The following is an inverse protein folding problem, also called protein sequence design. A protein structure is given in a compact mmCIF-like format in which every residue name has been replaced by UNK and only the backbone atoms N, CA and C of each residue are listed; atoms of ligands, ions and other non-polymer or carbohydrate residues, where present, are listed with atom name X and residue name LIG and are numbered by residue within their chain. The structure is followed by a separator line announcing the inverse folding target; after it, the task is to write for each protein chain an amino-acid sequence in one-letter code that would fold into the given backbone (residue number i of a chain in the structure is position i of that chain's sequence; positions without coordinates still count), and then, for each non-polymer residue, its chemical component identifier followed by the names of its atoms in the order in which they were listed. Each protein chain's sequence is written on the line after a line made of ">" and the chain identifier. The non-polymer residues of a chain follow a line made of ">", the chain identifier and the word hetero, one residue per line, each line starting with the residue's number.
data_IF_949923540305
#
_entry.id   IF_949923540305
#
_cell.length_a   1.000
_cell.length_b   1.000
_cell.length_c   1.000
_cell.angle_alpha   90.00
_cell.angle_beta   90.00
_cell.angle_gamma   90.00
#
_symmetry.space_group_name_H-M   'P 1'
#
loop_
_entity.id
_entity.type
_entity.pdbx_description
1 polymer ?
#
# COMPACT_ATOMS: atom_id res chain seq x y z
N UNK A 1 -14.29 0.04 -32.57
CA UNK A 1 -13.71 0.25 -32.01
C UNK A 1 -12.96 -0.93 -31.24
N UNK A 2 -11.65 -0.77 -30.30
CA UNK A 2 -11.22 -1.49 -29.78
C UNK A 2 -11.17 -1.55 -28.31
N UNK A 3 -11.47 -2.88 -28.02
CA UNK A 3 -11.39 -3.33 -26.75
C UNK A 3 -10.15 -2.95 -25.66
N UNK A 4 -10.45 -2.13 -24.41
CA UNK A 4 -9.43 -2.19 -23.09
C UNK A 4 -9.00 -3.56 -22.89
N UNK A 5 -7.40 -3.88 -23.22
CA UNK A 5 -6.69 -5.25 -23.08
C UNK A 5 -6.36 -5.95 -20.93
N UNK A 6 -7.46 -6.79 -20.91
CA UNK A 6 -7.42 -7.58 -19.92
C UNK A 6 -6.30 -7.68 -19.08
N UNK A 7 -5.05 -7.19 -19.61
CA UNK A 7 -3.83 -7.29 -18.53
C UNK A 7 -3.15 -5.50 -18.29
N UNK A 8 -4.09 -4.95 -18.83
CA UNK A 8 -3.99 -3.66 -18.20
C UNK A 8 -3.83 -3.52 -16.49
N UNK A 9 -2.86 -2.60 -16.12
CA UNK A 9 -2.81 -2.53 -14.58
C UNK A 9 -3.93 -2.01 -14.18
N UNK A 10 -4.48 -1.82 -12.81
CA UNK A 10 -5.61 -1.38 -11.75
C UNK A 10 -5.13 0.41 -12.46
N UNK A 11 -3.93 1.03 -12.12
CA UNK A 11 -3.53 2.29 -12.37
C UNK A 11 -3.54 2.72 -13.72
N UNK A 12 -3.73 1.48 -14.72
CA UNK A 12 -3.87 2.29 -15.51
C UNK A 12 -5.30 2.64 -16.67
N UNK A 13 -5.96 1.32 -15.69
CA UNK A 13 -7.41 1.09 -16.00
C UNK A 13 -8.25 2.50 -15.55
N UNK A 14 -7.87 2.60 -14.19
CA UNK A 14 -8.12 3.82 -13.49
C UNK A 14 -7.76 4.97 -14.35
N UNK A 15 -6.55 5.51 -14.60
CA UNK A 15 -6.36 6.65 -15.38
C UNK A 15 -7.04 6.64 -16.76
N UNK A 16 -7.46 5.58 -17.24
CA UNK A 16 -8.04 5.88 -18.65
C UNK A 16 -9.28 6.05 -18.31
N UNK A 17 -9.79 5.47 -17.65
CA UNK A 17 -11.35 5.90 -16.98
C UNK A 17 -11.72 7.22 -16.71
N UNK A 18 -10.81 7.81 -15.96
CA UNK A 18 -10.89 9.35 -15.91
C UNK A 18 -10.88 9.78 -16.48
N UNK A 19 -9.52 9.59 -17.63
CA UNK A 19 -10.10 10.84 -18.86
C UNK A 19 -10.70 10.22 -19.82
N UNK A 20 -11.36 8.70 -20.03
CA UNK A 20 -12.94 8.81 -20.51
C UNK A 20 -13.97 9.82 -19.76
N UNK A 21 -14.16 9.80 -18.80
CA UNK A 21 -15.21 10.58 -17.80
C UNK A 21 -14.99 12.10 -17.92
N UNK A 22 -13.47 13.09 -18.06
CA UNK A 22 -13.33 14.00 -18.20
C UNK A 22 -13.67 14.28 -19.37
N UNK A 23 -13.44 13.51 -20.71
CA UNK A 23 -14.08 13.78 -22.28
C UNK A 23 -14.79 13.84 -22.29
N UNK A 24 -15.88 12.94 -21.88
CA UNK A 24 -17.51 12.65 -21.75
C UNK A 24 -18.13 14.42 -21.15
N UNK A 25 -17.72 14.76 -20.37
CA UNK A 25 -17.96 15.91 -19.31
C UNK A 25 -17.70 17.10 -20.45
N UNK A 26 -16.98 17.57 -21.22
CA UNK A 26 -16.30 18.13 -22.11
C UNK A 26 -17.34 18.62 -23.07
N UNK A 27 -18.23 17.21 -23.50
CA UNK A 27 -18.96 17.34 -24.87
C UNK A 27 -20.64 17.63 -24.44
N UNK A 28 -21.08 18.41 -23.87
CA UNK A 28 -22.67 18.92 -23.31
C UNK A 28 -23.60 17.78 -23.88
N UNK A 29 -23.13 17.92 -25.81
CA UNK A 29 -24.26 17.32 -25.85
C UNK A 29 -24.66 15.95 -25.94
N UNK A 30 -23.91 15.76 -25.50
CA UNK A 30 -23.99 13.66 -24.86
C UNK A 30 -24.67 13.75 -23.85
N UNK A 31 -25.18 14.94 -22.92
CA UNK A 31 -25.76 14.63 -21.96
C UNK A 31 -26.82 14.44 -22.10
N UNK A 32 -27.69 14.18 -23.33
CA UNK A 32 -28.82 14.29 -23.68
C UNK A 32 -29.22 12.54 -24.26
N UNK A 33 -28.23 11.87 -24.11
CA UNK A 33 -28.22 10.56 -24.18
C UNK A 33 -28.11 10.31 -23.10
N UNK A 34 -29.40 9.40 -22.91
CA UNK A 34 -29.63 8.44 -21.25
C UNK A 34 -28.79 7.07 -21.07
N UNK A 35 -28.77 6.76 -22.79
CA UNK A 35 -28.02 5.37 -22.34
C UNK A 35 -26.36 5.45 -22.33
N UNK A 36 -25.90 6.37 -22.83
CA UNK A 36 -24.40 6.99 -22.84
C UNK A 36 -24.27 7.75 -21.23
N UNK A 37 -24.96 8.37 -20.99
CA UNK A 37 -25.24 8.98 -19.44
C UNK A 37 -25.31 7.73 -18.69
N UNK A 38 -26.28 6.89 -18.54
CA UNK A 38 -26.12 5.79 -17.76
C UNK A 38 -24.61 4.83 -17.40
N UNK A 39 -24.03 4.96 -18.46
CA UNK A 39 -22.52 3.99 -18.93
C UNK A 39 -21.61 4.74 -18.21
N UNK A 40 -21.62 6.49 -18.30
CA UNK A 40 -20.17 7.32 -18.31
C UNK A 40 -20.38 7.82 -16.78
N UNK A 41 -21.92 7.26 -16.06
CA UNK A 41 -22.22 7.29 -14.48
C UNK A 41 -20.90 6.23 -13.74
N UNK A 42 -21.81 4.96 -14.19
CA UNK A 42 -21.13 4.04 -13.55
C UNK A 42 -19.94 3.38 -13.68
N UNK A 43 -18.86 4.27 -15.02
CA UNK A 43 -17.69 4.17 -14.86
C UNK A 43 -17.26 5.22 -14.35
N UNK A 44 -17.85 6.17 -13.82
CA UNK A 44 -16.95 7.14 -13.19
C UNK A 44 -17.83 6.63 -11.50
N UNK A 45 -18.12 6.44 -11.26
CA UNK A 45 -18.82 5.31 -9.46
C UNK A 45 -17.69 4.41 -9.19
N UNK A 46 -17.83 3.57 -10.61
CA UNK A 46 -16.36 2.16 -10.26
C UNK A 46 -14.97 2.93 -10.61
N UNK A 47 -14.77 3.86 -11.35
CA UNK A 47 -13.32 4.63 -10.85
C UNK A 47 -12.90 4.92 -9.36
N UNK A 48 -14.05 5.75 -9.09
CA UNK A 48 -13.81 6.25 -7.85
C UNK A 48 -13.93 4.90 -6.41
N UNK A 49 -14.63 4.16 -6.83
CA UNK A 49 -14.45 2.83 -6.05
C UNK A 49 -12.77 2.20 -6.16
N UNK A 50 -12.60 2.39 -7.73
CA UNK A 50 -11.32 1.47 -7.56
C UNK A 50 -10.50 2.80 -6.67
N UNK A 51 -10.08 3.67 -7.02
CA UNK A 51 -9.47 4.65 -5.84
C UNK A 51 -8.88 4.47 -5.18
N UNK A 52 -10.47 4.53 -4.60
CA UNK A 52 -10.52 3.81 -3.30
C UNK A 52 -9.87 2.49 -2.60
N UNK A 53 -10.20 1.75 -3.45
CA UNK A 53 -9.76 0.46 -3.07
C UNK A 53 -7.84 0.27 -3.37
N UNK A 54 -7.20 0.96 -4.40
CA UNK A 54 -5.96 1.47 -4.23
C UNK A 54 -5.36 2.31 -2.94
N UNK A 55 -5.72 3.34 -2.80
CA UNK A 55 -5.66 3.61 -1.19
C UNK A 55 -5.19 3.02 -0.10
N UNK A 56 -6.21 2.05 0.06
CA UNK A 56 -6.55 0.79 0.93
C UNK A 56 -5.16 -0.37 0.84
N UNK A 57 -4.69 -0.70 -0.37
CA UNK A 57 -3.94 -1.47 -0.94
C UNK A 57 -2.48 -0.75 -0.39
N UNK A 58 -2.04 -0.22 -0.55
CA UNK A 58 -1.18 1.48 -0.29
C UNK A 58 -0.89 1.10 1.32
N UNK A 59 -2.07 1.88 2.00
CA UNK A 59 -2.07 1.69 3.35
C UNK A 59 -1.57 -0.25 3.87
N UNK A 60 -2.09 -1.18 3.50
CA UNK A 60 -1.86 -2.31 3.70
C UNK A 60 -0.08 -2.33 3.82
N UNK A 61 0.37 -2.38 2.90
CA UNK A 61 1.74 -2.25 2.51
C UNK A 61 2.55 -1.14 3.04
N UNK A 62 2.23 -0.27 3.38
CA UNK A 62 2.82 0.97 4.46
C UNK A 62 3.00 -0.07 5.93
N UNK A 63 1.61 -0.95 6.44
CA UNK A 63 1.68 -1.46 7.83
C UNK A 63 3.04 -2.51 7.45
N UNK A 64 2.75 -3.62 6.71
CA UNK A 64 3.60 -4.47 6.22
C UNK A 64 5.19 -4.06 6.26
N UNK A 65 5.64 -3.21 5.79
CA UNK A 65 7.23 -2.27 5.46
C UNK A 65 6.99 -1.79 7.12
N UNK A 66 6.46 -1.38 7.91
CA UNK A 66 6.35 -0.45 9.11
C UNK A 66 7.23 -1.66 10.22
N UNK A 67 6.37 -2.98 9.98
CA UNK A 67 6.38 -3.89 10.78
C UNK A 67 7.88 -4.68 10.64
N UNK A 68 8.07 -4.71 9.00
CA UNK A 68 9.38 -5.53 8.91
C UNK A 68 11.04 -4.53 9.35
N UNK A 69 10.68 -3.33 9.42
CA UNK A 69 11.69 -2.31 10.00
C UNK A 69 11.31 -2.55 11.43
N UNK A 70 10.70 -2.57 12.12
CA UNK A 70 10.31 -3.21 13.71
C UNK A 70 11.43 -4.29 13.89
N UNK A 71 10.81 -5.33 13.11
CA UNK A 71 11.30 -6.79 13.03
C UNK A 71 12.81 -6.80 12.85
N UNK A 72 12.97 -6.23 11.99
CA UNK A 72 14.22 -5.43 11.74
C UNK A 72 15.37 -4.61 12.98
N UNK A 73 14.71 -4.22 13.87
CA UNK A 73 14.95 -3.11 14.86
C UNK A 73 15.43 -4.19 15.92
N UNK A 74 14.49 -5.32 16.13
CA UNK A 74 14.89 -6.12 17.42
C UNK A 74 16.28 -6.88 17.22
N UNK A 75 15.86 -7.79 15.79
CA UNK A 75 16.89 -8.59 15.39
C UNK A 75 18.47 -7.89 15.80
N UNK A 76 18.70 -6.48 15.37
CA UNK A 76 19.88 -6.08 15.09
C UNK A 76 20.17 -5.28 16.55
N UNK A 77 18.99 -5.22 17.31
CA UNK A 77 19.48 -4.83 19.01
C UNK A 77 20.47 -6.18 19.57
N UNK A 78 18.97 -7.35 19.36
CA UNK A 78 19.94 -8.28 19.75
C UNK A 78 21.35 -8.86 19.42
N UNK A 79 21.42 -8.65 18.48
CA UNK A 79 22.80 -9.02 17.53
C UNK A 79 23.85 -8.09 18.15
N UNK A 80 23.90 -6.86 18.40
CA UNK A 80 24.48 -6.15 18.77
C UNK A 80 25.38 -6.49 20.48
N UNK A 81 24.24 -6.74 21.06
CA UNK A 81 23.90 -6.62 22.41
C UNK A 81 24.77 -8.32 22.81
N UNK A 82 24.33 -9.27 21.96
CA UNK A 82 24.72 -10.83 21.86
C UNK A 82 26.58 -10.46 21.44
N UNK A 83 27.18 -9.69 20.23
CA UNK A 83 27.93 -9.57 20.05
C UNK A 83 28.89 -9.15 21.19
N UNK A 84 28.44 -8.21 22.16
CA UNK A 84 29.44 -7.44 23.44
C UNK A 84 29.74 -8.16 24.52
N UNK A 85 28.42 -9.84 24.32
CA UNK A 85 29.18 -10.62 25.33
C UNK A 85 30.44 -11.22 25.61
N UNK A 86 31.13 -11.28 24.02
CA UNK A 86 32.10 -11.85 23.68
C UNK A 86 33.73 -11.15 23.81
N UNK A 87 33.07 -9.78 24.07
CA UNK A 87 34.63 -8.78 24.20
C UNK A 87 35.28 -8.72 25.45
N UNK A 88 37.00 -9.01 25.08
CA UNK A 88 37.60 -9.17 26.56
C UNK A 88 37.66 -8.40 27.67
N UNK A 89 36.84 -7.28 27.59
CA UNK A 89 36.99 -6.26 28.72
C UNK A 89 35.88 -6.46 29.49
N UNK A 90 36.21 -6.88 30.95
CA UNK A 90 34.95 -7.19 32.11
C UNK A 90 34.02 -5.98 32.21
N UNK A 91 34.36 -4.83 32.30
CA UNK A 91 33.13 -3.50 32.51
C UNK A 91 32.26 -3.47 31.64
N UNK A 92 32.70 -4.00 30.33
CA UNK A 92 31.65 -3.76 28.72
C UNK A 92 30.99 -5.19 29.08
N UNK A 93 31.25 -6.17 28.96
CA UNK A 93 31.15 -7.66 29.31
C UNK A 93 30.25 -7.93 29.90
N UNK A 94 30.12 -7.51 31.66
CA UNK A 94 28.80 -7.16 32.50
C UNK A 94 27.78 -6.27 32.24
N UNK A 95 28.09 -5.17 31.28
CA UNK A 95 27.25 -4.33 30.80
C UNK A 95 25.92 -5.44 30.30
N UNK A 96 26.90 -6.22 29.13
CA UNK A 96 26.31 -6.70 28.15
C UNK A 96 25.57 -7.67 28.10
N UNK A 97 26.14 -8.87 29.10
CA UNK A 97 25.40 -9.59 30.32
C UNK A 97 24.28 -9.31 30.76
N UNK A 98 23.87 -8.20 31.61
CA UNK A 98 22.78 -7.59 32.05
C UNK A 98 21.95 -7.06 31.10
N UNK A 99 21.72 -6.29 30.04
CA UNK A 99 21.41 -5.72 28.94
C UNK A 99 20.92 -7.44 28.11
N UNK A 100 21.89 -8.79 27.99
CA UNK A 100 21.59 -9.59 27.23
C UNK A 100 20.25 -10.33 28.06
N UNK A 101 20.43 -10.45 29.58
CA UNK A 101 19.33 -11.29 30.45
C UNK A 101 17.98 -9.99 30.15
N UNK A 102 18.15 -8.89 29.73
CA UNK A 102 16.91 -7.97 29.74
C UNK A 102 16.40 -8.36 28.24
N UNK A 103 17.37 -8.80 26.94
CA UNK A 103 16.65 -8.85 25.97
C UNK A 103 15.95 -10.09 25.68
N UNK A 104 16.85 -11.50 26.37
CA UNK A 104 16.44 -12.35 26.40
C UNK A 104 14.99 -12.96 26.75
N UNK A 105 14.58 -12.06 27.61
CA UNK A 105 13.01 -12.34 28.60
C UNK A 105 11.85 -11.98 27.20
N UNK A 106 12.53 -11.67 26.09
CA UNK A 106 11.97 -11.50 25.01
C UNK A 106 12.14 -12.09 23.81
N UNK A 107 13.57 -11.92 23.54
CA UNK A 107 14.53 -12.93 22.10
C UNK A 107 13.74 -12.34 21.11
N UNK A 108 14.43 -13.07 19.81
CA UNK A 108 14.04 -12.63 18.49
C UNK A 108 12.63 -12.83 18.01
N UNK A 109 12.48 -14.06 18.74
CA UNK A 109 11.08 -14.98 18.63
C UNK A 109 9.77 -14.21 18.41
N UNK A 110 10.17 -12.61 19.47
CA UNK A 110 8.94 -12.12 18.80
C UNK A 110 8.33 -11.70 18.01
N UNK A 111 9.44 -11.32 16.52
CA UNK A 111 9.00 -11.23 15.69
C UNK A 111 8.32 -11.81 14.65
N UNK A 112 7.85 -13.00 15.80
CA UNK A 112 6.69 -13.98 14.67
C UNK A 112 5.45 -13.75 15.73
N UNK A 113 5.47 -13.14 16.61
CA UNK A 113 3.69 -12.85 16.81
C UNK A 113 3.23 -12.06 16.50
N UNK A 114 2.06 -12.19 16.95
CA UNK A 114 0.67 -10.97 16.13
C UNK A 114 1.14 -9.81 16.42
N UNK A 115 1.03 -9.04 16.47
CA UNK A 115 0.75 -7.66 15.50
C UNK A 115 0.56 -6.90 17.28
N UNK A 116 -0.35 -6.63 17.96
CA UNK A 116 -1.17 -6.78 19.47
C UNK A 116 0.44 -7.00 20.38
N UNK A 117 0.41 -8.47 20.16
CA UNK A 117 1.40 -9.14 21.34
C UNK A 117 2.72 -8.57 21.04
N UNK A 118 3.61 -8.75 19.97
CA UNK A 118 4.32 -7.67 19.43
C UNK A 118 4.40 -6.53 20.18
N UNK A 119 4.28 -5.86 19.78
CA UNK A 119 3.96 -4.50 19.87
C UNK A 119 3.88 -4.05 21.89
N UNK A 120 3.22 -5.03 22.24
CA UNK A 120 2.77 -5.06 23.75
C UNK A 120 4.52 -5.89 24.75
N UNK A 121 5.52 -6.83 23.85
CA UNK A 121 6.30 -7.93 24.60
C UNK A 121 7.45 -6.43 23.47
N UNK A 122 7.79 -5.72 22.65
CA UNK A 122 8.74 -4.71 22.35
C UNK A 122 8.15 -3.35 23.56
N UNK A 123 7.20 -2.63 24.02
CA UNK A 123 6.89 -1.98 25.34
C UNK A 123 7.50 -2.67 26.36
N UNK A 124 7.35 -3.80 26.52
CA UNK A 124 7.75 -4.02 27.78
C UNK A 124 9.50 -4.67 27.86
N UNK A 125 10.17 -4.65 26.36
CA UNK A 125 11.52 -4.80 26.61
C UNK A 125 12.08 -3.44 26.47
N UNK A 126 11.58 -2.66 25.69
CA UNK A 126 12.13 -0.99 25.79
C UNK A 126 12.24 -0.22 27.18
N UNK A 127 10.80 -0.77 28.37
CA UNK A 127 10.82 -0.35 29.65
C UNK A 127 12.15 -1.30 30.66
N UNK A 128 11.84 -2.56 29.75
CA UNK A 128 13.46 -2.90 30.47
C UNK A 128 14.98 -2.27 30.28
N UNK A 129 14.90 -1.97 28.58
CA UNK A 129 16.40 -1.18 28.75
C UNK A 129 16.10 0.20 29.43
N UNK A 130 15.08 0.20 29.32
CA UNK A 130 15.30 2.11 29.91
C UNK A 130 15.33 1.99 31.37
N UNK A 131 15.39 1.25 31.80
CA UNK A 131 16.03 0.49 33.45
C UNK A 131 17.49 0.71 33.83
N UNK A 132 18.00 0.17 32.90
CA UNK A 132 19.64 0.00 32.44
C UNK A 132 20.26 0.80 31.41
N UNK A 133 20.40 2.47 31.91
CA UNK A 133 20.54 3.52 30.83
C UNK A 133 21.96 3.44 31.04
N UNK A 134 23.08 3.07 32.44
CA UNK A 134 24.55 3.18 32.40
C UNK A 134 25.28 1.85 32.11
N UNK A 135 24.74 1.00 31.61
CA UNK A 135 24.66 -0.65 30.73
C UNK A 135 24.52 -0.05 29.04
N UNK A 136 23.93 0.35 28.40
CA UNK A 136 23.43 1.18 27.61
C UNK A 136 24.81 2.08 26.77
N UNK A 137 24.79 3.34 28.11
CA UNK A 137 26.07 3.92 28.01
C UNK A 137 27.29 3.45 27.59
N UNK A 138 27.97 2.46 28.77
CA UNK A 138 29.15 1.29 28.74
C UNK A 138 29.54 1.34 27.19
N UNK A 139 28.06 0.35 26.63
CA UNK A 139 27.99 0.26 25.16
C UNK A 139 27.91 0.88 23.86
N UNK A 140 28.76 1.03 23.08
CA UNK A 140 28.81 2.52 21.84
C UNK A 140 27.87 1.43 21.23
N UNK A 141 26.92 2.21 20.67
CA UNK A 141 25.98 2.58 19.54
C UNK A 141 24.36 1.52 20.49
N UNK A 142 24.52 1.09 21.89
CA UNK A 142 23.43 0.35 21.94
C UNK A 142 22.47 1.14 22.09
N UNK A 143 22.76 2.26 22.77
CA UNK A 143 21.44 3.47 23.07
C UNK A 143 21.08 3.71 21.89
N UNK A 144 21.50 4.02 20.43
CA UNK A 144 20.98 4.62 19.40
C UNK A 144 19.98 3.26 18.74
N UNK A 145 20.36 1.69 19.16
CA UNK A 145 19.70 1.09 18.63
C UNK A 145 18.03 0.64 19.44
N UNK A 146 18.71 0.95 20.34
CA UNK A 146 17.01 1.21 21.29
C UNK A 146 16.47 2.25 20.82
N UNK A 147 17.04 3.52 20.75
CA UNK A 147 16.07 4.75 20.29
C UNK A 147 15.85 4.04 18.55
N UNK A 148 16.37 3.44 18.00
CA UNK A 148 15.70 2.96 16.43
C UNK A 148 14.71 2.05 16.98
N UNK A 149 15.01 1.15 17.82
CA UNK A 149 13.65 0.21 18.02
C UNK A 149 12.39 1.06 18.10
N UNK A 150 12.58 2.27 19.47
CA UNK A 150 11.39 2.86 19.72
C UNK A 150 10.93 3.84 18.17
N UNK A 151 11.48 4.41 17.48
CA UNK A 151 10.54 5.04 16.69
C UNK A 151 10.33 4.08 15.42
N UNK A 152 10.96 3.11 15.69
CA UNK A 152 10.11 2.29 14.59
C UNK A 152 9.06 1.51 15.04
N UNK A 153 9.15 1.54 16.28
CA UNK A 153 7.51 0.89 17.08
C UNK A 153 6.86 2.34 16.61
N UNK A 154 7.04 2.93 17.33
CA UNK A 154 6.24 4.23 16.80
C UNK A 154 5.50 4.72 15.72
N UNK A 155 6.57 3.98 14.81
CA UNK A 155 6.34 4.41 12.99
C UNK A 155 5.20 3.31 12.66
N UNK A 156 5.31 1.98 13.41
CA UNK A 156 4.44 1.14 13.38
C UNK A 156 3.21 1.34 13.74
N UNK A 157 3.02 1.91 15.18
CA UNK A 157 1.65 1.67 15.90
C UNK A 157 0.97 2.78 15.06
N UNK A 158 1.55 3.47 14.15
CA UNK A 158 1.02 5.27 13.38
C UNK A 158 0.18 4.39 12.01
N UNK A 159 1.23 3.56 11.22
CA UNK A 159 0.72 2.82 10.48
C UNK A 159 -0.46 2.09 10.70
N UNK A 160 -0.34 1.37 12.12
CA UNK A 160 -1.40 -0.06 12.37
C UNK A 160 -2.63 1.19 12.52
N UNK A 161 -2.49 2.24 13.42
CA UNK A 161 -3.99 3.01 13.29
C UNK A 161 -4.13 3.34 12.07
N UNK A 162 -3.69 3.95 11.30
CA UNK A 162 -4.04 4.27 9.46
C UNK A 162 -4.49 3.07 8.95
N UNK A 163 -4.10 2.08 9.27
CA UNK A 163 -4.72 0.38 8.55
C UNK A 163 -6.49 0.08 9.18
N UNK A 164 -6.50 0.79 10.18
CA UNK A 164 -7.22 -0.01 11.28
C UNK A 164 -8.52 0.91 10.64
N UNK A 165 -8.13 2.09 10.82
CA UNK A 165 -8.97 3.35 10.15
C UNK A 165 -9.15 2.70 8.37
N UNK A 166 -8.65 2.48 7.43
CA UNK A 166 -9.49 2.13 6.44
C UNK A 166 -9.77 0.68 6.43
N UNK A 167 -9.19 -0.50 6.94
CA UNK A 167 -9.93 -1.16 7.13
C UNK A 167 -11.38 -1.14 7.87
N UNK A 168 -11.73 -0.31 8.62
CA UNK A 168 -13.45 -0.12 8.80
C UNK A 168 -14.34 0.01 7.94
N UNK A 169 -14.13 0.76 6.71
CA UNK A 169 -14.62 0.98 5.38
C UNK A 169 -14.19 -0.22 4.77
N UNK A 170 -15.57 -1.30 4.88
CA UNK A 170 -15.44 -2.35 4.00
C UNK A 170 -16.14 -2.13 2.62
N UNK A 171 -14.51 -2.24 1.89
CA UNK A 171 -14.93 -2.11 0.20
C UNK A 171 -14.22 -3.15 -0.41
N UNK A 172 -14.87 -3.05 -1.89
CA UNK A 172 -14.20 -4.43 -2.63
C UNK A 172 -12.69 -4.34 -2.61
N UNK A 173 -11.97 -5.14 -3.08
CA UNK A 173 -10.30 -4.93 -3.33
C UNK A 173 -10.48 -4.71 -4.97
N UNK A 174 -9.10 -4.11 -5.00
CA UNK A 174 -8.76 -3.27 -6.20
C UNK A 174 -8.74 -4.56 -7.04
N UNK A 175 -8.56 -5.64 -7.14
CA UNK A 175 -8.85 -6.76 -8.35
C UNK A 175 -10.76 -6.61 -8.85
N UNK A 176 -10.98 -6.60 -7.94
CA UNK A 176 -12.69 -7.21 -8.00
C UNK A 176 -13.15 -6.11 -8.68
N UNK A 177 -12.57 -4.49 -8.07
CA UNK A 177 -13.47 -3.55 -9.20
C UNK A 177 -13.02 -3.05 -9.91
N UNK A 178 -11.46 -3.68 -10.61
CA UNK A 178 -10.70 -3.58 -11.69
C UNK A 178 -11.64 -4.06 -12.87
N UNK A 179 -11.85 -5.97 -12.52
CA UNK A 179 -12.54 -6.48 -13.39
C UNK A 179 -14.05 -5.65 -13.73
N UNK A 180 -14.85 -5.54 -12.58
CA UNK A 180 -16.20 -4.58 -13.11
C UNK A 180 -16.07 -3.87 -13.79
N UNK A 181 -14.83 -2.78 -14.15
CA UNK A 181 -14.68 -1.50 -14.57
C UNK A 181 -13.93 -2.05 -16.07
N UNK A 182 -13.14 -3.01 -16.24
CA UNK A 182 -12.91 -3.46 -17.54
C UNK A 182 -14.16 -4.36 -18.05
N UNK A 183 -14.69 -4.47 -17.62
CA UNK A 183 -16.14 -5.12 -18.33
C UNK A 183 -17.32 -4.10 -18.33
N UNK A 184 -17.27 -2.94 -17.71
CA UNK A 184 -18.09 -1.99 -18.30
C UNK A 184 -17.59 -1.34 -19.41
N UNK A 185 -16.43 -0.74 -19.43
CA UNK A 185 -15.77 -0.71 -20.28
C UNK A 185 -15.66 -0.88 -21.55
N UNK A 186 -15.61 -2.34 -22.13
CA UNK A 186 -15.56 -3.68 -22.92
C UNK A 186 -16.96 -3.63 -23.27
N UNK A 187 -17.83 -4.16 -22.32
CA UNK A 187 -18.76 -5.19 -23.02
C UNK A 187 -20.29 -4.14 -22.74
N UNK A 188 -20.12 -2.36 -22.48
CA UNK A 188 -20.87 -1.40 -22.45
C UNK A 188 -20.51 -0.02 -23.34
N UNK A 189 -19.57 0.68 -22.77
CA UNK A 189 -18.95 1.51 -23.53
C UNK A 189 -18.39 1.41 -24.78
N UNK A 190 -17.43 0.77 -24.86
CA UNK A 190 -16.72 0.01 -26.64
C UNK A 190 -18.42 -0.31 -27.31
N UNK A 191 -18.51 -1.12 -27.03
CA UNK A 191 -20.02 -2.03 -27.70
C UNK A 191 -21.07 -0.51 -28.17
N UNK A 192 -21.34 0.31 -27.08
CA UNK A 192 -22.19 1.16 -27.21
C UNK A 192 -21.45 2.59 -28.57
N UNK A 193 -20.18 2.89 -28.22
CA UNK A 193 -19.72 3.52 -29.36
C UNK A 193 -19.25 3.30 -30.29
N UNK A 194 -19.03 1.30 -30.26
CA UNK A 194 -18.70 0.94 -32.09
C UNK A 194 -20.32 1.49 -32.64
N UNK A 195 -21.89 1.58 -32.32
CA UNK A 195 -22.74 1.94 -33.00
C UNK A 195 -22.82 3.39 -33.13
N UNK A 196 -22.52 3.68 -32.32
CA UNK A 196 -22.91 5.33 -31.68
C UNK A 196 -22.23 6.31 -32.68
N UNK A 197 -20.69 5.56 -33.16
CA UNK A 197 -20.14 6.60 -33.59
C UNK A 197 -20.18 6.88 -35.35
N UNK A 198 -21.39 6.06 -35.87
CA UNK A 198 -22.20 6.68 -36.60
C UNK A 198 -22.94 8.01 -37.00
N UNK A 199 -22.90 8.60 -36.02
CA UNK A 199 -24.11 9.74 -35.32
C UNK A 199 -22.81 10.94 -35.21
N UNK A 200 -23.20 12.00 -35.54
CA UNK A 200 -22.59 13.30 -36.23
C UNK A 200 -22.30 13.63 -34.74
N UNK A 201 -23.01 13.84 -33.24
CA UNK A 201 -22.81 13.84 -32.28
C UNK A 201 -21.56 13.09 -31.21
N UNK A 202 -21.43 11.78 -31.84
CA UNK A 202 -20.78 10.93 -31.19
C UNK A 202 -19.67 10.70 -31.17
N UNK A 203 -19.62 10.98 -32.55
CA UNK A 203 -18.24 10.90 -33.51
C UNK A 203 -16.95 11.20 -33.18
N UNK A 204 -16.76 12.52 -32.55
CA UNK A 204 -15.96 13.20 -31.88
C UNK A 204 -15.29 11.92 -30.48
N UNK A 205 -16.52 11.94 -29.39
CA UNK A 205 -16.28 11.31 -28.75
C UNK A 205 -15.68 9.96 -28.79
N UNK A 206 -16.19 9.59 -29.72
CA UNK A 206 -15.88 8.11 -29.91
C UNK A 206 -14.24 8.13 -30.26
N UNK A 207 -14.11 8.89 -31.26
CA UNK A 207 -12.55 8.73 -32.29
C UNK A 207 -12.02 8.96 -30.47
N UNK A 208 -12.05 10.04 -29.65
CA UNK A 208 -10.91 10.58 -28.60
C UNK A 208 -11.38 9.37 -27.76
N UNK A 209 -12.35 8.55 -27.62
CA UNK A 209 -12.04 7.54 -26.67
C UNK A 209 -11.38 6.07 -27.35
N UNK A 210 -11.53 6.03 -28.37
CA UNK A 210 -10.64 5.11 -29.16
C UNK A 210 -9.11 5.15 -29.41
N UNK A 211 -8.63 6.37 -29.36
CA UNK A 211 -7.47 6.60 -29.29
C UNK A 211 -6.47 6.76 -28.19
N UNK A 212 -7.64 6.87 -26.99
CA UNK A 212 -7.02 6.84 -25.54
C UNK A 212 -7.10 5.04 -25.34
N UNK A 213 -8.34 4.28 -25.38
CA UNK A 213 -7.85 2.79 -25.00
C UNK A 213 -6.51 2.52 -26.17
N UNK A 214 -6.50 2.95 -27.32
CA UNK A 214 -5.54 2.87 -27.89
C UNK A 214 -4.06 2.76 -27.29
N UNK A 215 -4.00 4.22 -27.15
CA UNK A 215 -2.68 4.50 -26.41
C UNK A 215 -2.36 3.82 -24.74
N UNK A 216 -3.58 2.84 -24.02
CA UNK A 216 -3.33 2.42 -22.95
C UNK A 216 -2.83 1.38 -23.02
N UNK A 217 -3.65 0.33 -24.22
CA UNK A 217 -3.28 -0.87 -24.86
C UNK A 217 -1.97 -0.65 -24.98
N UNK A 218 -1.54 -0.17 -26.14
CA UNK A 218 0.17 0.22 -26.48
C UNK A 218 1.38 0.49 -25.22
N UNK A 219 1.26 1.12 -23.90
CA UNK A 219 1.96 1.29 -22.69
C UNK A 219 1.83 -0.21 -21.68
N UNK A 220 0.42 -0.84 -22.00
CA UNK A 220 0.38 -2.21 -21.71
C UNK A 220 1.26 -3.26 -22.43
N UNK A 221 1.43 -3.06 -23.88
CA UNK A 221 2.16 -4.07 -24.66
C UNK A 221 4.09 -4.19 -24.53
N UNK A 222 4.16 -2.47 -24.58
CA UNK A 222 5.69 -2.05 -24.08
C UNK A 222 6.35 -2.62 -22.98
N UNK A 223 5.32 -2.48 -21.75
CA UNK A 223 5.38 -3.40 -20.60
C UNK A 223 6.02 -4.80 -20.69
N UNK A 224 5.14 -5.57 -21.27
CA UNK A 224 5.34 -7.02 -21.46
C UNK A 224 6.36 -7.76 -22.47
N UNK A 225 7.34 -6.65 -23.04
CA UNK A 225 8.76 -6.44 -24.00
C UNK A 225 9.58 -6.29 -23.04
#
# INVERSE_FOLDING_TARGET
>A
MRKVTTNAKVTELDSLSDTLVRLYKTQEVLAQDAMLKGIMAEIEEQSARLTEAVKRDAISSTLEEADARRDEAVRLLGTLVEGYTAIPFEAQQKAAESLKAAFDKYGKKITGESYANESSLIESMLGDFAARTAEQEALPGVAERVQLLRDAQDAFNKANDEYIRAKSDKGESATAVKKLLAATLNDRLVAYLTVAASLETHKAFATQAEAEIKKTNEAVSRRGK
#
